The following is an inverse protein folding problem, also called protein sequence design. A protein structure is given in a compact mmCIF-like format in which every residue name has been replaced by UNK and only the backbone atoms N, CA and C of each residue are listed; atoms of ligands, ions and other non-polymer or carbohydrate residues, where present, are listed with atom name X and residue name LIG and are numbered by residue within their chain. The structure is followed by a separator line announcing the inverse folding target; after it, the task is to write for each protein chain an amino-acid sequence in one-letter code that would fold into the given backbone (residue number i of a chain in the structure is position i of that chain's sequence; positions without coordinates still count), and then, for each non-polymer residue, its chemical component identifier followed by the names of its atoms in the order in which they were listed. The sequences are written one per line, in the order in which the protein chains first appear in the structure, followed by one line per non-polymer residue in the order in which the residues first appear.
data_IF_947048322640
#
_entry.id   IF_947048322640
#
_cell.length_a   1.000
_cell.length_b   1.000
_cell.length_c   1.000
_cell.angle_alpha   90.00
_cell.angle_beta   90.00
_cell.angle_gamma   90.00
#
_symmetry.space_group_name_H-M   'P 1'
#
loop_
_entity.id
_entity.type
_entity.pdbx_description
1 polymer ?
#
# COMPACT_ATOMS: atom_id res chain seq x y z
N UNK A 1 11.62 2.20 4.71
CA UNK A 1 10.48 2.28 5.37
C UNK A 1 10.37 2.87 6.98
N UNK A 2 9.68 3.67 7.27
CA UNK A 2 9.64 4.64 9.14
C UNK A 2 8.98 3.86 9.44
N UNK A 3 8.90 4.17 10.97
CA UNK A 3 7.86 3.76 12.11
C UNK A 3 6.96 4.12 11.48
N UNK A 4 6.49 4.86 11.62
CA UNK A 4 4.85 5.46 10.90
C UNK A 4 4.13 4.47 9.44
N UNK A 5 5.30 3.81 9.25
CA UNK A 5 4.71 2.86 7.52
C UNK A 5 4.98 4.14 6.54
N UNK A 6 5.74 4.99 6.44
CA UNK A 6 6.07 5.94 5.20
C UNK A 6 7.17 5.07 4.52
N UNK A 7 7.38 5.17 3.37
CA UNK A 7 7.98 4.02 2.42
C UNK A 7 8.38 5.40 0.93
N UNK A 8 9.41 4.62 1.23
CA UNK A 8 10.32 5.71 -0.11
C UNK A 8 10.82 4.19 -0.84
N UNK A 9 10.15 4.67 -2.11
CA UNK A 9 10.61 2.97 -3.49
C UNK A 9 11.42 3.98 -4.58
N UNK A 10 12.65 3.56 -4.77
CA UNK A 10 13.13 3.96 -5.82
C UNK A 10 13.85 2.83 -6.71
N UNK A 11 14.08 3.77 -8.35
CA UNK A 11 14.44 2.31 -9.33
C UNK A 11 15.02 3.01 -9.95
N UNK A 12 16.60 2.68 -10.00
CA UNK A 12 17.64 3.28 -10.49
C UNK A 12 17.87 4.96 -10.05
N UNK A 13 17.46 5.46 -11.09
CA UNK A 13 17.29 7.23 -10.53
C UNK A 13 15.96 7.67 -10.56
N UNK A 14 14.95 7.03 -10.57
CA UNK A 14 13.63 7.35 -10.79
C UNK A 14 12.70 7.18 -9.45
N UNK A 15 12.49 7.76 -8.83
CA UNK A 15 11.52 7.78 -7.52
C UNK A 15 9.99 7.02 -8.02
N UNK A 16 10.05 6.18 -7.55
CA UNK A 16 8.41 5.58 -7.89
C UNK A 16 7.07 5.90 -7.38
N UNK A 17 7.22 5.89 -6.20
CA UNK A 17 6.32 6.79 -5.29
C UNK A 17 6.03 8.21 -4.61
N UNK A 18 5.51 9.00 -4.74
CA UNK A 18 5.68 10.32 -4.26
C UNK A 18 6.40 10.49 -2.55
N UNK A 19 7.07 11.76 -2.42
CA UNK A 19 7.54 11.99 -1.28
C UNK A 19 7.43 12.97 -0.64
N UNK A 20 6.47 13.21 0.27
CA UNK A 20 6.57 14.63 0.99
C UNK A 20 7.44 14.89 2.38
N UNK A 21 7.69 15.98 2.18
CA UNK A 21 8.33 16.26 3.74
C UNK A 21 7.89 16.69 4.85
N UNK A 22 6.33 16.33 5.07
CA UNK A 22 5.92 16.99 6.26
C UNK A 22 5.77 15.76 6.78
N UNK A 23 6.27 16.03 8.23
CA UNK A 23 6.05 15.21 9.28
C UNK A 23 3.92 14.61 9.49
N UNK A 24 3.77 15.47 8.87
CA UNK A 24 2.24 15.65 9.06
C UNK A 24 1.41 14.36 7.43
N UNK A 25 2.25 14.12 6.68
CA UNK A 25 1.66 13.32 5.69
C UNK A 25 2.23 12.43 5.50
N UNK A 26 1.88 11.34 5.76
CA UNK A 26 2.82 9.60 5.27
C UNK A 26 2.32 9.80 4.18
N UNK A 27 3.43 9.29 2.93
CA UNK A 27 3.81 9.34 1.66
C UNK A 27 4.63 7.50 2.06
N UNK A 28 4.04 6.50 0.75
CA UNK A 28 3.91 5.44 0.91
C UNK A 28 2.97 4.56 -0.06
N UNK A 29 3.27 2.93 -0.21
CA UNK A 29 2.54 2.19 0.10
C UNK A 29 1.66 1.51 0.78
N UNK A 30 0.49 1.80 1.25
CA UNK A 30 -0.22 1.67 1.93
C UNK A 30 -1.15 0.71 2.03
N UNK A 31 -1.95 -0.39 3.39
CA UNK A 31 -3.18 -1.20 3.11
C UNK A 31 -3.77 -1.14 4.52
N UNK A 32 -5.07 -0.31 3.95
CA UNK A 32 -6.01 -0.10 4.46
C UNK A 32 -6.98 -1.52 4.60
N UNK A 33 -7.35 -1.79 5.90
CA UNK A 33 -8.44 -2.47 5.98
C UNK A 33 -9.47 -1.96 6.63
N UNK A 34 -11.23 -2.62 6.29
CA UNK A 34 -11.92 -2.02 6.92
C UNK A 34 -12.80 -3.34 7.18
N UNK A 35 -13.67 -3.38 8.28
CA UNK A 35 -14.25 -4.34 8.78
C UNK A 35 -15.60 -3.80 8.18
N UNK A 36 -16.66 -4.86 7.54
CA UNK A 36 -17.86 -3.46 7.56
C UNK A 36 -18.89 -4.51 8.10
N UNK A 37 -18.41 -5.07 9.51
CA UNK A 37 -19.36 -5.59 10.32
C UNK A 37 -19.42 -4.18 11.63
N UNK A 38 -18.37 -4.06 11.77
CA UNK A 38 -18.03 -2.80 12.13
C UNK A 38 -18.02 -1.62 12.28
N UNK A 39 -17.86 -1.28 10.74
CA UNK A 39 -16.92 0.03 10.13
C UNK A 39 -16.14 0.72 10.42
N UNK A 40 -15.59 0.11 11.13
CA UNK A 40 -13.83 0.18 11.83
C UNK A 40 -13.02 0.46 10.63
N UNK A 41 -12.55 1.47 10.44
CA UNK A 41 -10.68 1.77 9.39
C UNK A 41 -10.04 1.51 10.17
N UNK A 42 -8.75 0.67 9.79
CA UNK A 42 -7.60 0.76 10.52
C UNK A 42 -6.71 0.53 9.14
N UNK A 43 -5.40 1.24 9.31
CA UNK A 43 -4.02 0.81 8.39
C UNK A 43 -3.19 -0.71 8.99
N UNK A 44 -3.20 -1.18 8.11
CA UNK A 44 -2.55 -2.88 8.22
C UNK A 44 -0.73 -1.98 7.92
N UNK A 45 -0.64 -0.63 7.67
CA UNK A 45 0.96 -0.23 7.30
C UNK A 45 1.37 0.61 7.88
N UNK A 46 0.21 1.67 8.34
CA UNK A 46 0.63 3.10 8.73
C UNK A 46 0.47 3.02 10.28
N UNK A 47 1.43 3.66 11.34
CA UNK A 47 1.15 3.40 12.16
C UNK A 47 0.26 4.82 12.98
N UNK A 48 0.29 5.89 12.26
CA UNK A 48 0.22 7.14 12.62
C UNK A 48 -1.57 6.92 12.00
N UNK A 49 -2.44 6.12 11.64
CA UNK A 49 -3.41 6.44 10.74
C UNK A 49 -3.81 5.02 11.28
N UNK A 50 -4.41 4.33 12.74
CA UNK A 50 -5.08 3.84 13.37
C UNK A 50 -6.36 3.19 13.38
N UNK A 51 -7.19 3.27 13.95
CA UNK A 51 -8.45 2.89 14.26
C UNK A 51 -8.91 4.42 14.17
N UNK A 52 -10.50 4.18 13.55
CA UNK A 52 -11.59 5.55 13.30
C UNK A 52 -12.11 5.74 14.56
N UNK A 53 -12.62 4.31 15.37
CA UNK A 53 -13.31 3.96 16.03
C UNK A 53 -12.68 4.21 17.62
N UNK A 54 -11.20 3.59 17.78
CA UNK A 54 -10.47 3.52 18.94
C UNK A 54 -9.42 4.01 18.67
N UNK A 55 -8.63 4.96 18.59
CA UNK A 55 -7.46 5.35 18.85
C UNK A 55 -6.58 4.60 20.00
N UNK A 56 -7.26 4.83 21.25
CA UNK A 56 -6.71 4.71 22.31
C UNK A 56 -6.62 2.64 22.76
N UNK A 57 -6.95 2.14 21.71
CA UNK A 57 -6.97 0.17 22.12
C UNK A 57 -6.22 -0.07 21.34
N UNK A 58 -5.81 0.53 20.23
CA UNK A 58 -4.86 -0.02 19.06
C UNK A 58 -3.64 0.31 19.65
N UNK A 59 -2.92 -1.28 19.20
CA UNK A 59 -1.51 -1.75 19.77
C UNK A 59 -0.84 -1.71 18.27
N UNK A 60 0.03 -1.12 18.40
CA UNK A 60 0.85 -0.97 17.00
C UNK A 60 2.19 -1.20 17.28
N UNK A 61 3.31 -2.41 16.84
CA UNK A 61 4.74 -2.86 17.29
C UNK A 61 5.24 -3.13 15.92
N UNK A 62 6.44 -2.32 15.42
CA UNK A 62 7.52 -2.36 14.12
C UNK A 62 8.40 -3.36 14.79
N UNK A 63 8.85 -3.82 13.95
CA UNK A 63 9.91 -4.83 14.29
C UNK A 63 11.11 -4.49 12.74
N UNK A 64 11.85 -4.04 12.49
CA UNK A 64 12.66 -4.38 11.17
C UNK A 64 14.06 -5.52 11.30
N UNK A 65 14.55 -5.89 10.33
CA UNK A 65 14.98 -6.87 10.45
C UNK A 65 16.39 -5.95 9.01
N UNK A 66 17.41 -6.97 8.73
CA UNK A 66 18.42 -6.86 7.49
C UNK A 66 17.46 -7.22 6.37
N UNK A 67 16.60 -7.41 6.00
CA UNK A 67 15.92 -7.46 4.88
C UNK A 67 14.23 -8.19 4.46
N UNK A 68 13.40 -7.30 5.55
CA UNK A 68 11.95 -6.75 6.17
C UNK A 68 11.75 -5.98 7.06
N UNK A 69 10.59 -5.34 7.13
CA UNK A 69 10.26 -4.44 8.25
C UNK A 69 8.58 -5.73 8.48
N UNK A 70 7.97 -5.56 9.24
CA UNK A 70 6.82 -6.34 10.45
C UNK A 70 6.08 -5.18 10.88
N UNK A 71 4.69 -5.39 10.53
CA UNK A 71 4.57 -4.46 11.54
C UNK A 71 3.10 -5.15 11.98
N UNK A 72 2.94 -5.22 13.37
CA UNK A 72 1.93 -6.06 14.22
C UNK A 72 0.97 -4.87 14.95
N UNK A 73 -0.47 -5.00 14.29
CA UNK A 73 -1.59 -4.11 14.92
C UNK A 73 -2.57 -5.04 15.47
N UNK A 74 -2.90 -4.85 16.46
CA UNK A 74 -4.38 -5.31 17.42
C UNK A 74 -5.20 -3.77 17.38
N UNK A 75 -6.38 -4.34 16.89
CA UNK A 75 -7.14 -3.48 16.66
C UNK A 75 -8.49 -3.84 17.29
N UNK A 76 -8.76 -3.93 18.39
CA UNK A 76 -9.95 -4.89 19.11
C UNK A 76 -9.80 -6.37 18.87
N UNK A 77 -10.85 -7.04 18.05
CA UNK A 77 -10.80 -8.38 18.19
C UNK A 77 -10.11 -8.61 16.32
N UNK A 78 -8.96 -8.17 15.76
CA UNK A 78 -8.73 -8.07 14.59
C UNK A 78 -7.09 -8.09 14.91
N UNK A 79 -6.49 -8.78 14.46
CA UNK A 79 -4.87 -8.80 14.82
C UNK A 79 -4.93 -8.87 13.33
N UNK A 80 -3.62 -7.78 12.72
CA UNK A 80 -2.69 -7.69 11.25
C UNK A 80 -1.06 -8.01 11.35
N UNK A 81 -0.92 -8.96 10.95
CA UNK A 81 0.42 -8.83 10.47
C UNK A 81 1.13 -8.51 9.45
N UNK A 82 1.85 -7.38 9.02
CA UNK A 82 2.04 -7.16 7.44
C UNK A 82 3.98 -7.41 7.78
N UNK A 83 4.14 -8.09 6.67
CA UNK A 83 5.56 -8.33 6.42
C UNK A 83 6.18 -7.44 5.16
N UNK A 84 6.89 -6.68 4.97
CA UNK A 84 7.24 -5.85 3.36
C UNK A 84 8.69 -6.62 3.41
N UNK A 85 8.61 -6.50 2.36
CA UNK A 85 10.23 -6.81 1.93
C UNK A 85 10.26 -6.83 0.48
N UNK A 86 11.23 -7.00 -0.23
CA UNK A 86 11.89 -6.62 -1.35
C UNK A 86 12.31 -7.67 -2.30
N UNK A 87 12.20 -8.27 -3.38
CA UNK A 87 12.42 -9.64 -3.99
C UNK A 87 13.82 -9.38 -4.42
N UNK A 88 14.62 -10.56 -3.86
CA UNK A 88 16.15 -10.45 -4.19
C UNK A 88 16.48 -10.17 -5.68
N UNK A 89 15.50 -11.06 -6.43
CA UNK A 89 15.42 -11.24 -8.01
C UNK A 89 15.01 -9.92 -8.93
N UNK A 90 13.86 -9.93 -8.41
CA UNK A 90 12.70 -9.17 -9.32
C UNK A 90 12.69 -7.81 -8.57
N UNK A 91 12.06 -6.44 -8.98
CA UNK A 91 11.68 -4.96 -9.02
C UNK A 91 10.55 -5.32 -8.63
N UNK A 92 10.43 -6.06 -7.18
CA UNK A 92 8.83 -6.24 -6.61
C UNK A 92 9.23 -5.85 -5.18
N UNK A 93 8.12 -5.16 -4.79
CA UNK A 93 7.74 -5.12 -3.13
C UNK A 93 6.58 -6.08 -3.04
N UNK A 94 6.98 -6.71 -1.82
CA UNK A 94 5.62 -7.75 -1.60
C UNK A 94 5.24 -7.19 -0.26
N UNK A 95 3.94 -7.25 0.36
CA UNK A 95 3.20 -6.80 0.91
C UNK A 95 2.53 -8.22 1.54
N UNK A 96 3.15 -9.15 2.65
CA UNK A 96 2.16 -10.00 3.17
C UNK A 96 1.18 -9.77 4.04
N UNK A 97 0.07 -9.43 4.20
CA UNK A 97 -0.79 -9.17 5.28
C UNK A 97 -1.31 -10.20 5.69
N UNK A 98 -1.34 -10.67 7.13
CA UNK A 98 -2.23 -11.83 7.32
C UNK A 98 -2.87 -11.17 8.77
N UNK A 99 -4.13 -11.53 8.39
CA UNK A 99 -5.57 -11.11 9.51
C UNK A 99 -6.06 -12.11 10.07
N UNK A 100 -6.28 -11.94 11.56
CA UNK A 100 -6.83 -13.08 12.32
C UNK A 100 -7.92 -12.77 13.07
N UNK A 101 -8.99 -13.63 13.13
CA UNK A 101 -10.20 -12.65 13.76
C UNK A 101 -9.92 -13.21 15.16
N UNK A 102 -9.80 -12.28 16.22
CA UNK A 102 -10.28 -13.38 17.68
C UNK A 102 -11.86 -13.51 18.49
N UNK A 103 -12.42 -13.90 16.89
CA UNK A 103 -13.88 -13.88 17.77
C UNK A 103 -14.35 -14.96 16.83
N UNK A 104 -15.52 -15.84 17.68
CA UNK A 104 -16.19 -16.12 16.88
C UNK A 104 -17.70 -16.18 16.10
N UNK A 105 -17.25 -14.91 15.40
CA UNK A 105 -18.49 -14.69 14.54
C UNK A 105 -17.15 -14.11 13.28
N UNK A 106 -18.71 -14.10 12.46
CA UNK A 106 -17.83 -14.19 10.84
C UNK A 106 -17.48 -12.72 10.86
N UNK A 107 -16.52 -12.09 10.08
CA UNK A 107 -16.29 -10.73 9.53
C UNK A 107 -15.98 -10.51 8.01
N UNK A 108 -16.34 -9.77 7.69
CA UNK A 108 -16.19 -9.25 5.88
C UNK A 108 -15.20 -7.78 6.38
N UNK A 109 -14.09 -8.14 5.60
CA UNK A 109 -12.53 -7.10 5.61
C UNK A 109 -12.75 -7.23 4.05
N UNK A 110 -12.75 -5.60 4.02
CA UNK A 110 -12.08 -4.76 2.61
C UNK A 110 -11.14 -4.46 2.61
N UNK A 111 -9.77 -4.88 2.02
CA UNK A 111 -8.85 -4.48 1.70
C UNK A 111 -8.90 -3.65 0.39
N UNK A 112 -8.17 -2.02 0.60
CA UNK A 112 -7.49 -1.12 0.11
C UNK A 112 -6.22 -1.03 0.14
N UNK A 113 -5.94 -0.98 -0.93
CA UNK A 113 -3.97 -0.54 -1.53
C UNK A 113 -3.85 1.10 -1.60
N UNK A 114 -2.98 1.79 -1.09
CA UNK A 114 -3.01 3.28 -1.77
C UNK A 114 -1.30 3.00 -2.02
N UNK A 115 -1.53 4.21 -3.16
CA UNK A 115 -0.16 4.71 -3.19
C UNK A 115 0.34 5.39 -4.57
N UNK A 116 0.84 6.55 -3.96
CA UNK A 116 0.77 7.89 -5.13
C UNK A 116 2.06 7.49 -5.65
N UNK A 117 2.03 6.89 -7.07
CA UNK A 117 2.92 6.86 -7.98
C UNK A 117 3.51 8.72 -8.62
N UNK A 118 5.23 8.62 -8.45
CA UNK A 118 6.05 10.16 -8.93
C UNK A 118 6.45 9.60 -10.17
N UNK A 119 7.25 8.35 -10.36
CA UNK A 119 7.70 7.99 -11.37
C UNK A 119 8.63 8.96 -12.14
N UNK A 120 9.62 9.76 -11.23
CA UNK A 120 10.21 10.63 -11.67
C UNK A 120 11.60 10.98 -11.41
N UNK A 121 12.37 11.77 -11.55
CA UNK A 121 13.35 11.77 -10.59
C UNK A 121 13.31 13.03 -9.22
N UNK A 122 14.27 12.57 -8.26
CA UNK A 122 13.81 13.49 -6.92
C UNK A 122 14.28 14.71 -6.72
N UNK A 123 14.36 15.54 -7.73
CA UNK A 123 14.80 17.15 -8.33
C UNK A 123 13.44 17.32 -8.46
N UNK A 124 12.70 16.77 -9.53
CA UNK A 124 11.69 17.35 -10.27
C UNK A 124 10.51 17.37 -9.61
N UNK A 125 10.41 16.04 -8.80
CA UNK A 125 9.24 15.63 -7.58
C UNK A 125 9.03 16.67 -6.68
N UNK A 126 10.72 17.06 -5.88
CA UNK A 126 10.40 18.23 -5.08
C UNK A 126 10.19 19.49 -5.57
N UNK A 127 10.60 19.76 -6.62
CA UNK A 127 10.57 21.62 -7.40
C UNK A 127 9.27 21.05 -7.66
N UNK A 128 8.60 20.91 -8.74
CA UNK A 128 7.88 20.52 -9.13
C UNK A 128 6.47 19.32 -9.32
N UNK A 129 6.55 19.05 -7.98
CA UNK A 129 5.20 18.03 -7.52
C UNK A 129 3.90 17.95 -8.55
N UNK A 130 3.58 18.92 -8.76
CA UNK A 130 1.99 18.85 -9.40
C UNK A 130 2.34 18.80 -11.11
N UNK A 131 3.54 19.12 -11.34
CA UNK A 131 3.84 18.72 -13.04
C UNK A 131 4.28 17.04 -12.80
N UNK A 132 4.80 16.81 -12.10
CA UNK A 132 4.98 15.83 -12.06
C UNK A 132 3.92 14.65 -12.64
N UNK A 133 2.86 15.02 -11.96
CA UNK A 133 0.98 14.03 -11.98
C UNK A 133 0.58 14.17 -13.03
N UNK A 134 0.87 15.58 -13.99
CA UNK A 134 0.04 15.17 -14.67
C UNK A 134 0.47 14.26 -16.21
N UNK A 135 1.75 13.78 -15.93
CA UNK A 135 2.05 13.09 -17.13
C UNK A 135 2.08 11.18 -16.71
N UNK A 136 1.25 11.30 -15.64
CA UNK A 136 0.94 9.81 -15.28
C UNK A 136 -0.31 9.27 -15.31
N UNK A 137 -0.76 8.24 -15.86
CA UNK A 137 -1.47 7.78 -16.50
C UNK A 137 -2.04 6.65 -15.68
N UNK A 138 -3.11 6.04 -14.94
CA UNK A 138 -3.26 5.28 -14.29
C UNK A 138 -4.98 4.02 -15.21
N UNK A 139 -4.61 3.07 -15.09
CA UNK A 139 -5.70 2.45 -15.56
C UNK A 139 -5.71 0.67 -15.04
N UNK A 140 -6.94 -0.21 -15.09
CA UNK A 140 -6.74 -1.50 -14.83
C UNK A 140 -6.87 -2.60 -15.65
N UNK A 141 -6.08 -3.03 -15.79
CA UNK A 141 -6.09 -4.63 -16.53
C UNK A 141 -6.71 -5.47 -16.43
N UNK A 142 -7.88 -5.95 -17.37
CA UNK A 142 -8.64 -6.92 -16.69
C UNK A 142 -8.27 -8.26 -16.71
N UNK A 143 -7.65 -8.30 -17.96
CA UNK A 143 -6.91 -9.37 -18.40
C UNK A 143 -6.12 -10.57 -17.53
N UNK A 144 -5.27 -9.85 -16.34
CA UNK A 144 -4.12 -9.54 -15.52
C UNK A 144 -4.14 -9.43 -14.25
N UNK A 145 -5.68 -8.70 -13.94
CA UNK A 145 -6.35 -8.53 -12.73
C UNK A 145 -5.11 -7.66 -11.99
N UNK A 146 -4.64 -6.31 -13.02
CA UNK A 146 -3.45 -5.53 -12.53
C UNK A 146 -3.78 -3.84 -12.11
N UNK A 147 -3.79 -3.48 -11.18
CA UNK A 147 -3.63 -1.73 -11.58
C UNK A 147 -2.61 -1.15 -12.14
N UNK A 148 -1.87 -0.58 -13.55
CA UNK A 148 -0.97 0.02 -13.48
C UNK A 148 -1.38 1.61 -13.79
N UNK A 149 0.14 2.00 -13.36
CA UNK A 149 0.45 3.47 -13.51
C UNK A 149 2.01 3.06 -14.43
N UNK A 150 1.43 4.17 -15.40
CA UNK A 150 2.50 4.23 -16.39
C UNK A 150 2.59 5.91 -16.84
N UNK A 151 3.95 6.40 -17.34
CA UNK A 151 4.08 8.21 -17.18
C UNK A 151 4.30 8.03 -18.94
N UNK A 152 3.55 9.21 -18.93
CA UNK A 152 4.10 9.70 -20.67
C UNK A 152 5.73 10.07 -21.04
N UNK A 153 6.01 9.47 -21.77
CA UNK A 153 6.86 9.84 -22.28
C UNK A 153 7.35 11.58 -22.35
N UNK A 154 8.32 12.17 -22.35
CA UNK A 154 8.34 13.37 -23.09
C UNK A 154 9.14 13.84 -23.90
N UNK A 155 10.02 12.84 -24.34
CA UNK A 155 10.76 12.77 -25.71
C UNK A 155 11.41 11.69 -26.01
N UNK A 156 11.29 11.29 -27.43
CA UNK A 156 11.77 9.70 -27.69
C UNK A 156 13.04 9.24 -26.99
N UNK A 157 13.64 9.92 -26.32
CA UNK A 157 14.66 9.49 -25.78
C UNK A 157 14.58 8.60 -24.65
N UNK A 158 13.24 9.20 -23.56
CA UNK A 158 12.73 8.66 -22.29
C UNK A 158 12.28 7.24 -22.32
N UNK A 159 12.81 7.04 -21.02
CA UNK A 159 12.06 5.58 -21.04
C UNK A 159 11.00 5.01 -20.63
N UNK A 160 10.46 4.24 -21.25
CA UNK A 160 8.76 3.82 -20.84
C UNK A 160 8.68 3.03 -19.53
N UNK A 161 8.47 4.19 -18.11
CA UNK A 161 8.35 3.23 -17.35
C UNK A 161 6.59 2.83 -16.48
N UNK A 162 6.62 1.76 -16.13
CA UNK A 162 5.25 1.19 -15.57
C UNK A 162 5.30 0.99 -14.27
N UNK A 163 4.33 1.18 -13.14
CA UNK A 163 4.46 0.24 -11.89
C UNK A 163 3.12 -0.64 -11.94
N UNK A 164 3.45 -1.47 -11.74
CA UNK A 164 2.07 -3.01 -11.26
C UNK A 164 1.69 -3.06 -10.35
N UNK A 165 0.43 -3.10 -9.65
CA UNK A 165 -0.13 -3.40 -8.47
C UNK A 165 -1.20 -4.88 -8.49
N UNK A 166 -0.61 -5.48 -7.93
CA UNK A 166 -1.74 -6.72 -7.78
C UNK A 166 -1.89 -6.93 -6.20
N UNK A 167 -3.23 -7.37 -5.85
CA UNK A 167 -3.82 -8.12 -4.75
C UNK A 167 -3.74 -9.30 -5.24
N UNK A 168 -3.20 -10.36 -4.41
CA UNK A 168 -3.54 -11.74 -4.45
C UNK A 168 -4.09 -12.26 -2.76
N UNK A 169 -5.70 -12.83 -3.13
CA UNK A 169 -5.45 -13.01 -1.91
C UNK A 169 -5.68 -14.46 -1.59
N UNK A 170 -4.78 -15.61 -0.72
CA UNK A 170 -4.97 -16.47 -0.16
C UNK A 170 -5.62 -16.90 0.57
N UNK A 171 -6.54 -17.74 0.07
CA UNK A 171 -7.71 -17.86 1.96
C UNK A 171 -6.67 -19.73 1.91
N UNK A 172 -6.88 -19.63 3.52
CA UNK A 172 -6.06 -21.08 4.15
C UNK A 172 -7.38 -21.61 4.93
N UNK A 173 -8.23 -21.33 5.42
CA UNK A 173 -10.03 -21.77 5.33
C UNK A 173 -10.96 -21.50 4.19
N UNK A 174 -11.46 -22.79 3.65
CA UNK A 174 -12.58 -22.95 2.48
C UNK A 174 -13.73 -21.89 2.30
N UNK A 175 -13.89 -21.02 3.56
CA UNK A 175 -15.32 -20.71 2.95
C UNK A 175 -15.11 -18.91 2.70
N UNK A 176 -14.21 -18.43 2.01
CA UNK A 176 -14.60 -17.19 1.59
C UNK A 176 -14.65 -16.32 0.44
N UNK A 177 -16.18 -16.55 0.18
CA UNK A 177 -16.19 -15.89 -1.29
C UNK A 177 -15.64 -13.74 -1.41
N UNK A 178 -14.48 -14.36 -1.95
CA UNK A 178 -13.78 -13.31 -2.52
C UNK A 178 -14.64 -12.39 -3.61
N UNK A 179 -15.70 -11.29 -3.07
CA UNK A 179 -15.82 -10.15 -3.91
C UNK A 179 -14.72 -9.74 -4.23
N UNK A 180 -14.11 -9.64 -5.36
CA UNK A 180 -13.26 -8.68 -6.30
C UNK A 180 -13.74 -6.95 -6.23
N UNK A 181 -13.21 -6.49 -5.16
CA UNK A 181 -13.43 -4.95 -5.48
C UNK A 181 -13.26 -4.01 -6.67
N UNK A 182 -13.93 -4.02 -7.83
CA UNK A 182 -13.33 -2.64 -8.50
C UNK A 182 -12.25 -1.48 -7.81
N UNK A 183 -11.21 -1.04 -7.83
CA UNK A 183 -11.14 0.68 -7.13
C UNK A 183 -11.49 1.46 -8.46
N UNK A 184 -12.72 2.07 -7.59
CA UNK A 184 -13.38 2.58 -8.28
C UNK A 184 -13.04 3.93 -9.11
N UNK A 185 -12.87 3.96 -9.76
CA UNK A 185 -12.06 5.45 -10.45
C UNK A 185 -12.62 7.18 -9.83
N UNK A 186 -12.13 7.72 -9.21
CA UNK A 186 -13.01 9.58 -8.91
C UNK A 186 -12.00 10.10 -9.39
#
# INVERSE_FOLDING_TARGET
ITNTGSSFIKYKDKIVNKQRYTDIESTGNFVYLTDKVSGNRFSATDGNILSTNNKNSTKCVWTSSLNRVETYIEDGNLETTTTTFISPEYNVEIKKVSIYNNTSLRREILINTYMEPAMTDYMTNVVHPSFSNLQIETYYDDDLDILVASKRKKNEEDTDLFVYTKLIVIDLDKEVETEKQKIIKN
#
